data_IF_469458818940
#
_entry.id   IF_469458818940
#
_cell.length_a   1.000
_cell.length_b   1.000
_cell.length_c   1.000
_cell.angle_alpha   90.00
_cell.angle_beta   90.00
_cell.angle_gamma   90.00
#
_symmetry.space_group_name_H-M   'P 1'
#
loop_
_entity.id
_entity.type
_entity.pdbx_description
1 polymer ?
#
# COMPACT_ATOMS: atom_id res chain seq x y z
N UNK A 1 -27.79 31.43 25.41
CA UNK A 1 -26.55 30.65 25.49
C UNK A 1 -26.45 29.54 24.61
N UNK A 2 -24.80 30.88 23.55
CA UNK A 2 -24.68 30.12 22.68
C UNK A 2 -24.15 28.88 23.02
N UNK A 3 -24.59 28.09 21.65
CA UNK A 3 -23.83 26.79 21.18
C UNK A 3 -21.93 26.55 20.85
N UNK A 4 -21.90 26.00 21.74
CA UNK A 4 -20.04 26.13 21.14
C UNK A 4 -19.58 25.55 19.68
N UNK A 5 -18.89 26.21 19.75
CA UNK A 5 -18.37 26.31 17.60
C UNK A 5 -17.23 24.51 18.03
N UNK A 6 -17.69 24.08 17.26
CA UNK A 6 -16.83 22.68 17.09
C UNK A 6 -15.13 22.34 17.20
N UNK A 7 -14.74 23.40 17.84
CA UNK A 7 -13.30 23.53 17.64
C UNK A 7 -12.60 23.20 19.00
N UNK A 8 -12.94 23.46 20.13
CA UNK A 8 -12.55 23.44 21.45
C UNK A 8 -12.14 22.31 21.99
N UNK A 9 -12.37 20.87 21.30
CA UNK A 9 -12.37 19.47 21.70
C UNK A 9 -11.21 19.03 21.05
N UNK A 10 -10.12 19.81 20.75
CA UNK A 10 -8.71 19.21 19.92
C UNK A 10 -7.82 19.32 21.41
N UNK A 11 -7.94 20.03 22.00
CA UNK A 11 -7.03 19.81 23.42
C UNK A 11 -7.45 18.99 24.73
N UNK A 12 -8.35 18.00 24.48
CA UNK A 12 -8.54 17.01 25.91
C UNK A 12 -8.01 15.31 25.18
N UNK A 13 -8.20 15.16 23.82
CA UNK A 13 -7.72 14.32 23.51
C UNK A 13 -5.98 14.93 22.97
N UNK A 14 -5.54 13.44 23.77
CA UNK A 14 -3.70 13.58 23.44
C UNK A 14 -3.97 13.11 21.83
N UNK A 15 -3.53 13.93 20.49
CA UNK A 15 -3.40 13.72 19.50
C UNK A 15 -1.85 12.30 19.83
N UNK A 16 -2.10 10.98 19.60
CA UNK A 16 -1.11 10.45 19.39
C UNK A 16 -0.49 10.52 18.42
N UNK A 17 0.29 11.26 18.10
CA UNK A 17 1.05 11.54 17.04
C UNK A 17 0.89 10.03 16.58
N UNK A 18 0.57 9.84 14.94
CA UNK A 18 0.38 8.53 14.74
C UNK A 18 1.93 8.54 13.68
N UNK A 19 2.91 7.56 14.73
CA UNK A 19 3.91 7.13 14.10
C UNK A 19 4.15 6.09 13.24
N UNK A 20 4.59 5.90 12.09
CA UNK A 20 4.90 4.75 11.35
C UNK A 20 3.15 3.68 10.13
N UNK A 21 2.22 5.00 9.98
CA UNK A 21 1.09 4.69 9.20
C UNK A 21 1.83 4.51 8.37
N UNK A 22 0.37 3.27 7.63
CA UNK A 22 1.38 2.48 6.76
C UNK A 22 0.70 3.46 5.34
N UNK A 23 1.32 3.49 4.44
CA UNK A 23 0.94 3.71 3.20
C UNK A 23 -0.32 3.97 2.57
N UNK A 24 -1.12 4.55 3.08
CA UNK A 24 -2.81 3.88 2.70
C UNK A 24 -3.12 4.65 1.61
N UNK A 25 -1.72 5.06 0.69
CA UNK A 25 -1.80 5.63 -1.12
C UNK A 25 -1.02 4.40 -1.40
N UNK A 26 -0.33 3.83 -1.13
CA UNK A 26 0.68 3.19 -2.18
C UNK A 26 -0.63 2.24 -3.09
N UNK A 27 -0.36 2.46 -4.57
CA UNK A 27 -1.33 1.59 -5.33
C UNK A 27 -0.65 0.08 -4.81
N UNK A 28 -1.43 -0.85 -4.93
CA UNK A 28 -1.37 -2.08 -4.95
C UNK A 28 -2.11 -2.36 -6.32
N UNK A 29 -1.44 -3.38 -7.37
CA UNK A 29 -1.88 -4.27 -8.01
C UNK A 29 -1.71 -5.55 -8.15
N UNK A 30 -2.81 -6.60 -9.35
CA UNK A 30 -2.66 -7.49 -9.20
C UNK A 30 -0.79 -7.91 -10.45
N UNK A 31 0.02 -8.69 -10.21
CA UNK A 31 1.19 -9.14 -11.27
C UNK A 31 0.87 -9.25 -12.74
N UNK A 32 -0.58 -9.88 -12.97
CA UNK A 32 -0.95 -9.89 -14.56
C UNK A 32 -1.07 -8.77 -15.25
N UNK A 33 -1.81 -7.46 -14.28
CA UNK A 33 -2.06 -5.84 -14.49
C UNK A 33 -0.72 -5.41 -14.73
N UNK A 34 -0.05 -5.61 -14.00
CA UNK A 34 1.92 -5.75 -14.62
C UNK A 34 2.18 -5.81 -16.28
N UNK A 35 1.66 -6.81 -16.55
CA UNK A 35 2.64 -7.24 -17.84
C UNK A 35 1.39 -7.00 -19.18
N UNK A 36 0.27 -6.44 -18.73
CA UNK A 36 -1.07 -6.09 -19.72
C UNK A 36 -0.93 -4.72 -19.85
N UNK A 37 -0.29 -4.44 -20.81
CA UNK A 37 -0.20 -2.95 -21.42
C UNK A 37 -1.69 -2.27 -21.87
N UNK A 38 -2.94 -2.83 -22.09
CA UNK A 38 -3.70 -2.58 -21.91
C UNK A 38 -4.75 -1.99 -20.55
N UNK A 39 -4.44 -2.48 -19.36
CA UNK A 39 -4.54 -2.96 -18.28
C UNK A 39 -4.15 -0.92 -17.87
N UNK A 40 -5.26 0.04 -16.94
CA UNK A 40 -5.33 0.94 -16.39
C UNK A 40 -3.76 1.27 -15.42
N UNK A 41 -2.92 0.56 -15.06
CA UNK A 41 -1.73 0.90 -14.38
C UNK A 41 -0.45 1.37 -15.60
N UNK A 42 -0.76 0.49 -16.61
CA UNK A 42 0.09 0.95 -17.68
C UNK A 42 -0.46 2.37 -18.53
N UNK A 43 -1.05 2.87 -18.36
CA UNK A 43 -1.56 3.96 -19.06
C UNK A 43 -1.50 5.39 -18.31
N UNK A 44 -0.82 6.23 -18.52
CA UNK A 44 0.22 7.12 -17.74
C UNK A 44 -1.17 8.45 -17.63
N UNK A 45 -2.00 8.48 -18.33
CA UNK A 45 -2.93 9.40 -17.94
C UNK A 45 -4.47 8.93 -17.07
N UNK A 46 -3.96 7.44 -16.79
CA UNK A 46 -4.97 6.99 -16.12
C UNK A 46 -4.21 7.11 -14.43
N UNK A 47 -3.62 6.16 -14.61
CA UNK A 47 -2.48 5.64 -13.23
C UNK A 47 -1.71 6.85 -12.62
N UNK A 48 -1.27 7.65 -13.61
CA UNK A 48 0.19 8.81 -13.48
C UNK A 48 1.23 8.23 -13.24
N UNK A 49 1.09 6.99 -14.60
CA UNK A 49 2.39 5.98 -14.28
C UNK A 49 3.95 7.26 -15.08
N UNK A 50 4.69 7.55 -14.69
CA UNK A 50 6.30 7.54 -14.83
C UNK A 50 7.30 7.38 -14.42
N UNK A 51 8.67 7.53 -15.32
CA UNK A 51 9.91 7.41 -14.92
C UNK A 51 10.17 7.58 -13.00
N UNK A 52 10.10 6.51 -12.47
CA UNK A 52 10.30 6.03 -10.99
C UNK A 52 9.15 6.09 -10.41
N UNK A 53 8.04 6.26 -10.48
CA UNK A 53 7.07 5.84 -10.05
C UNK A 53 6.78 4.16 -9.48
N UNK A 54 6.34 4.15 -8.20
CA UNK A 54 5.98 3.07 -7.86
C UNK A 54 5.40 2.50 -7.72
N UNK A 55 4.99 1.11 -7.71
CA UNK A 55 3.58 0.40 -7.00
C UNK A 55 3.81 -0.89 -6.72
N UNK A 56 3.02 -1.15 -5.93
CA UNK A 56 3.38 -2.69 -5.45
C UNK A 56 2.60 -3.73 -5.73
N UNK A 57 3.20 -4.49 -6.33
CA UNK A 57 2.70 -5.56 -7.17
C UNK A 57 2.63 -7.19 -6.29
N UNK A 58 0.87 -7.66 -6.37
CA UNK A 58 0.74 -8.23 -5.50
C UNK A 58 0.48 -9.71 -5.71
N UNK A 59 0.47 -11.11 -5.94
CA UNK A 59 0.08 -12.08 -6.43
C UNK A 59 -1.42 -12.41 -5.93
N UNK A 60 -2.84 -11.94 -6.07
CA UNK A 60 -3.34 -11.75 -5.40
C UNK A 60 -4.52 -13.75 -4.72
N UNK A 61 -3.76 -14.70 -6.34
CA UNK A 61 -4.68 -15.76 -6.48
C UNK A 61 -3.66 -16.30 -5.06
N UNK A 62 -2.13 -16.10 -4.70
CA UNK A 62 -1.51 -16.72 -4.02
C UNK A 62 -1.85 -16.77 -2.64
N UNK A 63 -2.36 -15.67 -1.85
CA UNK A 63 -2.45 -14.58 -1.39
C UNK A 63 -3.34 -15.67 0.29
N UNK A 64 -4.77 -15.67 -0.93
CA UNK A 64 -5.74 -16.71 -0.10
C UNK A 64 -5.03 -18.40 0.42
N UNK A 65 -4.01 -18.38 -0.18
CA UNK A 65 -3.65 -19.76 0.32
C UNK A 65 -2.53 -20.03 1.04
N UNK A 66 -2.15 -18.64 1.22
CA UNK A 66 -0.98 -18.45 2.72
C UNK A 66 0.32 -18.54 1.94
N UNK A 67 0.57 -18.41 0.36
CA UNK A 67 1.90 -18.17 -0.26
C UNK A 67 1.49 -17.36 -1.30
N UNK A 68 1.87 -16.08 -1.37
CA UNK A 68 1.69 -14.99 -1.85
C UNK A 68 3.61 -14.86 -2.88
N UNK A 69 3.14 -13.81 -4.28
CA UNK A 69 4.61 -13.07 -3.89
C UNK A 69 4.24 -11.56 -4.19
N UNK A 70 5.26 -10.60 -3.82
CA UNK A 70 4.93 -9.42 -3.84
C UNK A 70 6.10 -9.09 -4.73
N UNK A 71 6.05 -8.02 -5.18
CA UNK A 71 7.35 -6.95 -5.40
C UNK A 71 6.70 -5.43 -5.12
N UNK A 72 7.71 -5.19 -4.69
CA UNK A 72 7.86 -3.35 -5.32
C UNK A 72 8.82 -3.01 -6.43
N UNK A 73 8.11 -2.51 -7.27
CA UNK A 73 8.30 -2.24 -8.60
C UNK A 73 8.57 -0.92 -8.73
N UNK A 74 9.37 -0.52 -10.12
CA UNK A 74 9.34 0.98 -10.51
C UNK A 74 9.24 1.10 -11.49
N UNK A 75 8.58 1.74 -12.39
CA UNK A 75 8.75 2.13 -13.58
C UNK A 75 9.57 3.12 -14.34
N UNK A 76 10.16 2.36 -15.74
CA UNK A 76 11.17 2.83 -16.52
C UNK A 76 10.52 4.12 -17.91
N UNK A 77 9.65 4.89 -17.27
CA UNK A 77 8.87 5.72 -18.33
C UNK A 77 7.25 5.56 -17.95
N UNK A 78 6.67 6.39 -18.59
CA UNK A 78 5.23 7.29 -19.19
C UNK A 78 4.40 6.17 -20.50
N UNK A 79 4.91 5.43 -20.81
CA UNK A 79 4.42 4.90 -22.06
C UNK A 79 3.93 3.30 -21.66
N UNK A 80 3.00 2.81 -22.31
CA UNK A 80 2.31 2.00 -21.73
C UNK A 80 3.41 0.35 -22.00
N UNK A 81 4.41 0.52 -23.04
CA UNK A 81 5.44 -0.63 -23.35
C UNK A 81 6.76 0.13 -22.46
N UNK A 82 6.71 0.79 -21.51
CA UNK A 82 7.68 1.22 -21.09
C UNK A 82 7.91 0.09 -19.92
N UNK A 83 9.12 -0.74 -19.31
CA UNK A 83 8.63 -1.79 -18.52
C UNK A 83 8.51 -1.21 -17.03
N UNK A 84 8.51 -2.24 -16.17
CA UNK A 84 8.57 -2.34 -14.29
C UNK A 84 9.27 -3.29 -14.48
N UNK A 85 10.53 -2.92 -13.22
CA UNK A 85 11.16 -3.73 -12.65
C UNK A 85 11.35 -3.10 -11.05
N UNK A 86 11.70 -4.75 -10.70
CA UNK A 86 11.46 -4.54 -9.06
C UNK A 86 12.70 -4.42 -8.23
N UNK A 87 12.27 -3.80 -7.51
CA UNK A 87 13.11 -3.13 -6.29
C UNK A 87 13.45 -4.01 -5.25
N UNK A 88 12.36 -4.63 -5.30
CA UNK A 88 12.07 -5.83 -3.93
C UNK A 88 11.51 -6.58 -4.64
N UNK A 89 11.83 -7.93 -4.53
CA UNK A 89 10.60 -9.33 -4.86
C UNK A 89 11.23 -10.26 -3.87
N UNK A 90 9.86 -10.38 -3.47
CA UNK A 90 9.89 -12.08 -2.34
C UNK A 90 8.17 -12.55 -2.37
N UNK A 91 9.13 -14.07 -2.03
CA UNK A 91 7.60 -14.54 -1.20
C UNK A 91 7.32 -14.05 -0.36
N UNK A 92 6.10 -14.06 0.37
CA UNK A 92 4.99 -13.90 1.32
C UNK A 92 4.48 -15.14 1.87
N UNK A 93 5.08 -15.55 2.89
CA UNK A 93 4.34 -16.91 3.59
C UNK A 93 3.85 -16.39 4.64
N UNK A 94 4.24 -17.43 5.98
CA UNK A 94 3.30 -16.77 6.98
C UNK A 94 4.41 -15.35 7.59
N UNK A 95 3.09 -14.65 8.57
CA UNK A 95 3.96 -13.64 9.06
C UNK A 95 4.82 -13.69 9.85
N UNK A 96 6.59 -12.86 9.31
CA UNK A 96 7.66 -13.28 10.01
C UNK A 96 7.49 -11.99 11.63
N UNK A 97 6.51 -10.94 11.41
CA UNK A 97 6.56 -10.27 12.87
C UNK A 97 4.91 -10.03 13.29
N UNK A 98 4.34 -10.58 13.95
CA UNK A 98 2.70 -10.37 14.48
C UNK A 98 2.62 -9.11 15.80
N UNK A 99 2.11 -8.07 15.54
CA UNK A 99 2.10 -7.11 16.73
C UNK A 99 1.42 -8.51 17.70
N UNK A 100 1.72 -7.99 19.05
CA UNK A 100 1.56 -8.27 20.26
C UNK A 100 1.60 -7.16 21.00
N UNK A 101 0.19 -7.55 22.44
CA UNK A 101 0.02 -6.44 22.98
C UNK A 101 1.05 -6.92 24.38
N UNK A 102 1.23 -5.53 24.80
CA UNK A 102 2.15 -5.45 26.25
C UNK A 102 1.52 -6.39 27.03
N UNK A 103 2.02 -7.67 27.44
CA UNK A 103 1.35 -8.66 28.67
C UNK A 103 -0.02 -8.47 29.24
N UNK A 104 -0.70 -9.20 28.30
CA UNK A 104 -1.89 -9.66 28.54
C UNK A 104 -3.25 -8.86 28.38
N UNK A 105 -3.56 -7.66 27.99
CA UNK A 105 -4.31 -6.77 27.18
C UNK A 105 -4.67 -7.87 25.83
N UNK A 106 -5.96 -8.18 25.91
CA UNK A 106 -6.31 -8.84 24.92
C UNK A 106 -7.37 -7.65 23.98
N UNK A 107 -6.93 -7.41 22.78
CA UNK A 107 -7.67 -6.67 22.13
C UNK A 107 -9.27 -6.70 22.11
N UNK A 108 -9.94 -5.80 21.91
CA UNK A 108 -11.20 -5.75 21.60
C UNK A 108 -11.73 -5.27 20.46
#
# INVERSE_FOLDING_TARGET
MSTPITGDASSQVKVQQQVGVTLHNMPKVDFTAITDASHPINQSNLSGKRLGSMVLAVDSEQVESGSGRISLLVAHGSNPEDGWSALFASRIGNAQWTPAYPDGEVGA
#
